data_IF_545771053894
#
_entry.id   IF_545771053894
#
_cell.length_a   1.000
_cell.length_b   1.000
_cell.length_c   1.000
_cell.angle_alpha   90.00
_cell.angle_beta   90.00
_cell.angle_gamma   90.00
#
_symmetry.space_group_name_H-M   'P 1'
#
loop_
_entity.id
_entity.type
_entity.pdbx_description
1 polymer ?
#
# COMPACT_ATOMS: atom_id res chain seq x y z
N UNK A 1 14.58 11.53 12.87
CA UNK A 1 15.14 10.15 13.52
C UNK A 1 14.14 8.91 13.07
N UNK A 2 15.03 8.65 12.44
CA UNK A 2 14.73 7.15 10.89
C UNK A 2 14.13 5.90 12.41
N UNK A 3 13.47 5.34 12.20
CA UNK A 3 13.24 4.13 13.25
C UNK A 3 13.30 3.23 12.12
N UNK A 4 15.31 2.78 12.33
CA UNK A 4 15.79 1.54 11.92
C UNK A 4 15.25 0.57 12.30
N UNK A 5 14.55 -0.35 11.43
CA UNK A 5 14.41 -1.57 11.97
C UNK A 5 15.41 -2.34 12.15
N UNK A 6 15.79 -2.17 13.46
CA UNK A 6 16.99 -3.14 14.18
C UNK A 6 17.17 -4.83 13.93
N UNK A 7 18.39 -5.41 13.50
CA UNK A 7 18.38 -6.70 13.50
C UNK A 7 17.45 -7.59 14.40
N UNK A 8 18.19 -7.12 15.50
CA UNK A 8 17.45 -8.17 16.61
C UNK A 8 15.68 -7.74 16.55
N UNK A 9 15.32 -7.12 15.97
CA UNK A 9 13.35 -7.23 15.67
C UNK A 9 13.42 -8.03 14.85
N UNK A 10 14.08 -8.13 13.88
CA UNK A 10 13.79 -9.07 12.52
C UNK A 10 14.01 -10.98 13.32
N UNK A 11 14.83 -10.82 13.98
CA UNK A 11 15.27 -12.41 14.66
C UNK A 11 14.34 -12.42 15.90
N UNK A 12 13.36 -11.77 16.44
CA UNK A 12 12.63 -12.35 17.50
C UNK A 12 10.93 -12.55 16.54
N UNK A 13 11.14 -11.80 15.76
CA UNK A 13 9.84 -12.10 14.75
C UNK A 13 9.86 -13.04 13.89
N UNK A 14 10.97 -13.56 13.50
CA UNK A 14 12.01 -14.54 12.19
C UNK A 14 11.30 -16.15 13.64
N UNK A 15 11.36 -15.99 14.89
CA UNK A 15 11.29 -17.09 15.65
C UNK A 15 10.03 -17.45 16.07
N UNK A 16 9.49 -16.11 16.38
CA UNK A 16 7.51 -16.34 16.45
C UNK A 16 6.61 -16.96 15.26
N UNK A 17 7.67 -16.50 14.28
CA UNK A 17 6.42 -17.42 12.79
C UNK A 17 7.17 -18.81 12.63
N UNK A 18 8.35 -19.02 13.23
CA UNK A 18 9.13 -20.58 12.79
C UNK A 18 9.58 -20.67 11.61
N UNK A 19 9.96 -18.81 10.99
CA UNK A 19 10.42 -18.95 10.05
C UNK A 19 12.15 -19.18 9.98
N UNK A 20 12.42 -20.67 10.03
CA UNK A 20 14.03 -21.27 10.25
C UNK A 20 15.17 -20.91 9.17
N UNK A 21 14.30 -20.69 7.88
CA UNK A 21 15.28 -20.02 6.84
C UNK A 21 15.64 -18.62 6.67
N UNK A 22 14.73 -17.29 7.27
CA UNK A 22 15.08 -16.65 8.10
C UNK A 22 15.53 -15.87 8.74
N UNK A 23 15.73 -17.12 9.89
CA UNK A 23 16.53 -16.99 11.11
C UNK A 23 17.89 -17.48 11.39
N UNK A 24 18.19 -18.46 9.99
CA UNK A 24 19.42 -19.02 9.29
C UNK A 24 20.01 -17.59 8.58
N UNK A 25 19.07 -17.01 7.63
CA UNK A 25 19.80 -15.86 7.33
C UNK A 25 20.55 -14.78 8.07
N UNK A 26 19.60 -14.49 8.95
CA UNK A 26 19.75 -13.49 10.21
C UNK A 26 21.24 -13.50 10.58
N UNK A 27 21.43 -15.08 11.12
CA UNK A 27 22.41 -15.57 12.05
C UNK A 27 23.49 -15.57 11.27
N UNK A 28 23.81 -16.09 9.96
CA UNK A 28 24.54 -15.84 9.03
C UNK A 28 25.15 -14.61 8.48
N UNK A 29 24.44 -13.39 8.56
CA UNK A 29 24.45 -12.03 8.70
C UNK A 29 25.07 -11.23 9.52
N UNK A 30 25.37 -12.42 11.02
CA UNK A 30 25.76 -11.68 12.05
C UNK A 30 24.79 -10.90 13.06
N UNK A 31 23.78 -11.51 13.16
CA UNK A 31 22.27 -11.58 13.84
C UNK A 31 22.93 -11.69 15.16
N UNK A 32 22.74 -11.26 16.72
CA UNK A 32 23.05 -11.63 17.71
C UNK A 32 21.80 -12.32 18.28
N UNK A 33 21.87 -13.59 18.56
CA UNK A 33 21.05 -14.57 18.52
C UNK A 33 20.03 -14.38 20.18
N UNK A 34 20.62 -13.79 20.85
CA UNK A 34 20.58 -13.21 22.46
C UNK A 34 19.93 -11.78 22.77
N UNK A 35 19.88 -11.53 21.50
CA UNK A 35 19.74 -10.03 21.36
C UNK A 35 17.81 -9.88 21.73
N UNK A 36 16.98 -8.71 22.55
CA UNK A 36 15.77 -9.21 22.44
C UNK A 36 15.24 -8.26 22.12
N UNK A 37 13.66 -8.09 21.88
CA UNK A 37 13.20 -6.85 20.93
C UNK A 37 12.64 -6.10 21.89
N UNK A 38 11.88 -4.76 21.75
CA UNK A 38 11.86 -3.64 22.07
C UNK A 38 10.66 -4.05 23.39
N UNK A 39 10.17 -5.31 23.36
CA UNK A 39 8.85 -5.93 24.57
C UNK A 39 10.46 -6.51 25.20
N UNK A 40 11.39 -6.61 25.08
CA UNK A 40 12.12 -7.45 26.16
C UNK A 40 12.21 -8.87 25.99
N UNK A 41 11.60 -9.62 24.76
CA UNK A 41 11.77 -10.95 24.67
C UNK A 41 12.63 -11.64 23.46
N UNK A 42 13.66 -12.64 23.91
CA UNK A 42 14.78 -12.74 22.80
C UNK A 42 13.96 -14.10 21.71
N UNK A 43 14.60 -14.32 20.95
CA UNK A 43 14.35 -15.13 19.91
C UNK A 43 13.71 -16.65 20.39
N UNK A 44 14.95 -17.35 21.07
CA UNK A 44 14.64 -18.58 21.80
C UNK A 44 13.24 -18.65 22.72
N UNK A 45 12.66 -17.15 23.57
CA UNK A 45 11.59 -17.37 24.20
C UNK A 45 10.55 -17.44 23.16
N UNK A 46 10.63 -16.98 22.13
CA UNK A 46 9.49 -16.98 21.19
C UNK A 46 9.31 -18.31 20.37
N UNK A 47 10.36 -18.67 19.87
CA UNK A 47 10.66 -20.04 19.17
C UNK A 47 9.80 -21.16 20.16
N UNK A 48 10.12 -21.46 21.27
CA UNK A 48 9.60 -22.11 22.87
C UNK A 48 8.50 -21.67 23.08
N UNK A 49 7.71 -20.27 23.05
CA UNK A 49 6.36 -20.29 23.30
C UNK A 49 5.65 -20.72 22.14
N UNK A 50 5.85 -20.39 20.89
CA UNK A 50 5.00 -21.06 19.88
C UNK A 50 5.35 -22.35 18.92
N UNK A 51 6.15 -23.28 19.98
CA UNK A 51 6.11 -24.49 20.06
C UNK A 51 7.29 -24.59 18.76
N UNK A 52 7.91 -24.06 17.64
CA UNK A 52 8.71 -24.06 16.82
C UNK A 52 10.28 -24.60 17.24
N UNK A 53 10.11 -26.01 16.89
CA UNK A 53 11.50 -27.17 17.57
C UNK A 53 12.66 -26.91 16.58
N UNK A 54 12.39 -26.42 15.26
CA UNK A 54 14.06 -26.24 14.63
C UNK A 54 14.09 -24.91 14.59
N UNK A 55 13.32 -23.55 14.69
CA UNK A 55 13.81 -22.61 15.51
C UNK A 55 14.43 -22.99 16.97
N UNK A 56 14.14 -23.18 17.59
CA UNK A 56 14.64 -23.73 18.76
C UNK A 56 16.14 -24.71 19.24
N UNK A 57 16.00 -25.60 18.09
CA UNK A 57 17.28 -26.39 17.72
C UNK A 57 18.08 -25.58 16.75
N UNK A 58 17.86 -24.41 15.84
CA UNK A 58 18.64 -23.64 15.19
C UNK A 58 19.06 -22.48 16.03
N UNK A 59 18.60 -22.02 16.94
CA UNK A 59 18.86 -20.99 17.99
C UNK A 59 19.84 -21.50 18.98
N UNK A 60 19.44 -22.84 19.49
CA UNK A 60 20.51 -23.19 20.62
C UNK A 60 21.99 -24.05 19.84
N UNK A 61 21.93 -24.19 18.84
CA UNK A 61 22.94 -24.65 18.04
C UNK A 61 23.92 -23.10 17.24
N UNK A 62 23.67 -22.32 17.49
CA UNK A 62 24.87 -20.61 17.30
C UNK A 62 24.27 -20.61 18.56
N UNK A 63 24.32 -20.80 19.53
CA UNK A 63 24.97 -20.32 21.31
C UNK A 63 23.64 -19.55 22.17
N UNK A 64 22.32 -19.92 21.80
CA UNK A 64 21.56 -18.97 22.66
C UNK A 64 21.48 -19.46 23.95
N UNK A 65 21.41 -18.39 24.85
CA UNK A 65 21.75 -18.79 26.37
C UNK A 65 20.14 -19.11 26.87
N UNK A 66 19.96 -20.04 27.35
CA UNK A 66 19.24 -20.60 27.62
C UNK A 66 18.48 -20.24 28.78
N UNK A 67 18.97 -19.40 29.88
CA UNK A 67 19.36 -18.90 30.72
C UNK A 67 18.58 -17.56 30.77
N UNK A 68 18.80 -16.66 29.94
CA UNK A 68 18.56 -15.25 29.67
C UNK A 68 17.16 -14.84 30.18
N UNK A 69 17.41 -13.88 30.93
CA UNK A 69 16.01 -13.32 31.64
C UNK A 69 15.47 -11.88 30.80
N UNK A 70 13.91 -12.26 30.45
CA UNK A 70 13.61 -11.31 30.16
C UNK A 70 13.59 -10.08 30.47
N UNK A 71 13.91 -8.52 30.45
CA UNK A 71 13.75 -7.46 31.01
C UNK A 71 12.42 -6.94 30.86
N UNK A 72 11.11 -7.75 31.93
CA UNK A 72 9.60 -7.07 31.60
C UNK A 72 9.95 -5.62 31.78
N UNK A 73 8.85 -4.56 31.51
CA UNK A 73 8.55 -2.99 31.61
C UNK A 73 8.31 -2.57 33.04
N UNK A 74 8.71 -2.05 33.41
CA UNK A 74 8.02 -1.26 35.30
C UNK A 74 6.95 -1.52 35.24
N UNK A 75 6.28 -2.50 36.01
CA UNK A 75 5.27 -2.49 36.39
C UNK A 75 4.62 -3.71 35.94
N UNK A 76 4.93 -4.54 34.65
CA UNK A 76 4.66 -6.16 34.91
C UNK A 76 5.47 -7.02 35.53
N UNK A 77 4.49 -8.00 36.29
CA UNK A 77 5.13 -9.30 36.61
C UNK A 77 6.46 -9.33 36.60
N UNK A 78 7.46 -10.25 36.65
CA UNK A 78 8.92 -10.75 35.93
C UNK A 78 8.47 -12.61 35.96
N UNK A 79 8.55 -12.67 34.69
CA UNK A 79 8.90 -13.92 34.52
C UNK A 79 10.28 -14.26 34.80
N UNK A 80 10.53 -14.88 36.38
CA UNK A 80 11.56 -15.01 36.56
C UNK A 80 11.37 -16.01 37.31
N UNK A 81 11.57 -17.56 37.02
CA UNK A 81 13.10 -18.33 37.41
C UNK A 81 13.09 -19.83 36.94
N UNK A 82 13.71 -19.88 35.58
CA UNK A 82 13.89 -20.74 34.44
C UNK A 82 12.89 -20.83 33.47
N UNK A 83 13.19 -21.05 32.08
CA UNK A 83 12.22 -21.41 31.39
C UNK A 83 11.74 -22.64 31.59
N UNK A 84 10.90 -23.04 32.59
CA UNK A 84 10.55 -23.88 32.69
C UNK A 84 8.79 -23.58 32.50
N UNK A 85 8.03 -24.38 31.22
CA UNK A 85 7.13 -24.74 31.75
C UNK A 85 5.82 -24.05 31.72
N UNK A 86 4.74 -24.16 30.73
CA UNK A 86 3.47 -24.18 30.88
C UNK A 86 2.69 -23.78 29.26
N UNK A 87 3.55 -23.81 28.01
CA UNK A 87 3.33 -23.63 26.56
C UNK A 87 4.33 -24.62 25.61
N UNK A 88 5.45 -24.62 25.84
CA UNK A 88 5.84 -25.36 25.08
C UNK A 88 5.97 -26.84 24.98
N UNK A 89 6.07 -27.52 23.75
CA UNK A 89 5.36 -28.70 23.43
C UNK A 89 6.76 -29.89 23.54
N UNK A 90 6.25 -31.02 24.13
CA UNK A 90 7.01 -32.16 24.63
C UNK A 90 8.79 -32.26 24.46
N UNK A 91 8.20 -32.06 23.31
CA UNK A 91 9.75 -32.35 22.35
C UNK A 91 10.68 -30.74 22.30
N UNK A 92 9.75 -29.51 22.78
CA UNK A 92 10.98 -28.56 22.89
C UNK A 92 11.50 -28.70 23.69
N UNK A 93 10.54 -28.83 25.18
CA UNK A 93 11.27 -29.26 26.34
C UNK A 93 12.60 -30.26 26.10
N UNK A 94 12.32 -31.29 25.46
CA UNK A 94 13.66 -32.06 25.72
C UNK A 94 14.69 -31.58 25.01
N UNK A 95 14.39 -30.94 23.91
CA UNK A 95 15.46 -30.15 23.14
C UNK A 95 16.48 -29.25 23.65
N UNK A 96 15.46 -28.80 25.01
CA UNK A 96 16.14 -27.67 25.96
C UNK A 96 16.80 -28.15 26.89
N UNK A 97 16.75 -29.60 27.21
CA UNK A 97 17.37 -30.80 28.13
C UNK A 97 18.60 -31.27 27.52
N UNK A 98 18.79 -31.54 26.70
CA UNK A 98 19.71 -32.20 25.81
C UNK A 98 20.63 -31.20 25.31
N UNK A 99 20.15 -30.36 25.06
CA UNK A 99 21.30 -29.00 24.83
C UNK A 99 21.94 -27.84 25.63
N UNK A 100 20.95 -28.09 26.73
CA UNK A 100 21.27 -26.46 27.43
C UNK A 100 21.72 -27.19 28.99
N UNK A 101 22.68 -28.24 29.02
CA UNK A 101 22.98 -29.36 30.54
C UNK A 101 24.67 -28.59 30.62
N UNK A 102 24.84 -27.47 30.48
CA UNK A 102 25.96 -27.09 31.76
C UNK A 102 26.14 -25.93 32.76
N UNK A 103 25.45 -26.61 33.93
CA UNK A 103 25.08 -25.53 35.41
C UNK A 103 26.47 -25.59 35.66
N UNK A 104 27.42 -24.73 35.26
CA UNK A 104 28.15 -23.63 36.42
C UNK A 104 28.93 -22.10 35.65
N UNK A 105 28.62 -21.12 36.50
CA UNK A 105 29.49 -20.60 37.31
C UNK A 105 28.65 -19.06 37.68
N UNK A 106 28.77 -18.39 38.97
CA UNK A 106 28.96 -17.21 38.71
C UNK A 106 30.28 -16.83 39.12
N UNK A 107 30.44 -15.10 38.61
CA UNK A 107 31.13 -14.28 38.94
C UNK A 107 33.02 -14.62 38.85
N UNK A 108 34.11 -13.58 38.05
CA UNK A 108 34.66 -12.68 38.15
C UNK A 108 35.12 -11.86 37.35
N UNK A 109 35.61 -10.61 37.72
CA UNK A 109 35.90 -9.83 36.27
C UNK A 109 37.72 -10.20 36.07
N UNK A 110 37.79 -9.31 34.71
CA UNK A 110 39.30 -8.46 34.60
C UNK A 110 39.94 -9.02 33.45
N UNK A 111 40.11 -7.60 32.65
CA UNK A 111 41.01 -7.22 31.70
C UNK A 111 41.44 -8.53 30.17
N UNK A 112 41.60 -7.73 29.17
CA UNK A 112 42.26 -8.31 27.72
C UNK A 112 43.32 -8.48 27.97
N UNK A 113 44.19 -9.03 27.33
CA UNK A 113 44.60 -9.11 26.26
C UNK A 113 44.82 -9.86 24.86
N UNK A 114 44.87 -10.09 23.31
CA UNK A 114 45.53 -10.64 22.48
C UNK A 114 46.22 -11.91 22.02
N UNK A 115 45.56 -11.96 20.91
CA UNK A 115 46.61 -13.16 20.38
C UNK A 115 46.29 -13.80 18.92
N UNK A 116 46.66 -13.88 18.03
CA UNK A 116 46.08 -14.21 16.45
C UNK A 116 46.70 -15.49 16.53
N UNK A 117 45.94 -16.21 15.63
CA UNK A 117 46.09 -17.72 14.99
C UNK A 117 46.33 -19.26 15.97
N UNK A 118 45.64 -20.35 15.71
CA UNK A 118 46.48 -21.26 14.35
C UNK A 118 45.22 -22.43 14.91
N UNK A 119 45.49 -23.00 13.32
CA UNK A 119 44.66 -24.43 13.35
C UNK A 119 43.48 -24.93 13.17
N UNK A 120 42.72 -25.25 12.27
CA UNK A 120 42.25 -26.47 11.70
C UNK A 120 41.97 -27.60 12.21
N UNK A 121 40.89 -28.16 12.56
CA UNK A 121 40.43 -29.77 12.16
C UNK A 121 39.32 -29.66 11.56
N UNK A 122 39.29 -30.72 10.48
CA UNK A 122 38.11 -31.25 9.31
C UNK A 122 37.84 -32.96 10.67
N UNK A 123 36.12 -32.83 9.96
CA UNK A 123 35.54 -34.19 10.70
C UNK A 123 35.78 -35.02 9.51
N UNK A 124 35.52 -36.22 9.92
CA UNK A 124 35.52 -37.08 8.50
C UNK A 124 34.22 -38.00 8.18
N UNK A 125 34.15 -38.38 7.17
CA UNK A 125 33.08 -38.93 5.99
C UNK A 125 33.20 -40.37 6.97
N UNK A 126 31.93 -40.83 6.83
CA UNK A 126 31.03 -42.23 7.13
C UNK A 126 30.05 -42.38 6.45
N UNK A 127 30.14 -42.66 5.46
CA UNK A 127 28.93 -43.73 4.36
C UNK A 127 28.57 -44.86 5.12
N UNK A 128 27.58 -44.65 5.67
CA UNK A 128 26.04 -45.83 5.32
C UNK A 128 24.79 -45.79 5.61
N UNK A 129 23.62 -46.02 4.75
CA UNK A 129 22.39 -46.46 4.34
C UNK A 129 21.31 -45.31 5.17
N UNK A 130 20.91 -45.19 3.62
CA UNK A 130 19.57 -45.03 3.11
C UNK A 130 18.45 -45.24 4.37
N UNK A 131 17.52 -43.71 4.04
CA UNK A 131 16.74 -43.82 3.87
C UNK A 131 16.32 -42.17 3.47
N UNK A 132 16.59 -41.78 2.43
CA UNK A 132 15.75 -40.57 1.78
C UNK A 132 14.39 -40.59 1.93
N UNK A 133 14.06 -39.83 3.29
CA UNK A 133 12.43 -39.86 3.67
C UNK A 133 12.32 -37.97 2.22
N UNK A 134 12.13 -38.09 1.85
CA UNK A 134 11.56 -36.76 1.15
C UNK A 134 10.89 -35.99 1.57
N UNK A 135 11.66 -34.99 1.93
CA UNK A 135 10.64 -33.76 2.59
C UNK A 135 10.27 -33.33 1.04
N UNK A 136 9.09 -33.15 0.46
CA UNK A 136 8.45 -32.34 -0.76
C UNK A 136 8.62 -30.79 -0.60
N UNK A 137 9.42 -30.19 -0.39
CA UNK A 137 9.45 -28.60 -0.42
C UNK A 137 8.28 -28.51 -1.38
N UNK A 138 7.27 -27.73 -0.80
CA UNK A 138 5.84 -27.76 -1.35
C UNK A 138 6.22 -25.98 -2.09
N UNK A 139 6.32 -26.17 -3.50
CA UNK A 139 6.55 -25.36 -4.25
C UNK A 139 5.34 -24.65 -4.54
N UNK A 140 5.29 -23.64 -3.74
CA UNK A 140 4.02 -22.62 -3.97
C UNK A 140 4.13 -21.69 -5.14
N UNK A 141 3.07 -21.41 -6.06
CA UNK A 141 3.01 -20.93 -7.04
C UNK A 141 2.40 -19.31 -6.94
N UNK A 142 2.77 -18.76 -7.39
CA UNK A 142 2.65 -17.18 -6.97
C UNK A 142 2.11 -16.56 -8.78
N UNK A 143 1.09 -15.79 -8.76
CA UNK A 143 0.44 -14.86 -9.58
C UNK A 143 0.21 -13.54 -9.33
N UNK A 144 0.51 -12.88 -9.81
CA UNK A 144 0.43 -11.16 -9.60
C UNK A 144 -0.93 -11.13 -10.23
N UNK A 145 -1.61 -10.38 -10.06
CA UNK A 145 -2.86 -9.89 -11.09
C UNK A 145 -3.29 -8.54 -11.10
N UNK A 146 -3.12 -8.27 -12.27
CA UNK A 146 -3.62 -6.08 -12.75
C UNK A 146 -4.86 -6.33 -12.80
N UNK A 147 -5.64 -5.41 -11.95
CA UNK A 147 -7.05 -5.23 -11.42
C UNK A 147 -7.26 -3.74 -11.96
N UNK A 148 -8.25 -3.47 -12.49
CA UNK A 148 -8.61 -1.80 -12.74
C UNK A 148 -10.23 -2.30 -12.13
N UNK A 149 -10.92 -1.17 -11.52
CA UNK A 149 -12.19 -0.99 -11.21
C UNK A 149 -12.69 0.37 -11.38
N UNK A 150 -13.89 0.48 -11.29
CA UNK A 150 -15.04 2.05 -10.89
C UNK A 150 -15.25 1.58 -9.28
N UNK A 151 -14.50 2.31 -8.36
CA UNK A 151 -14.86 2.13 -6.77
C UNK A 151 -15.89 3.13 -6.76
N UNK A 152 -16.97 3.60 -7.26
CA UNK A 152 -17.79 4.40 -6.79
C UNK A 152 -19.26 3.59 -6.03
N UNK A 153 -18.72 2.19 -6.11
CA UNK A 153 -19.54 1.17 -5.71
C UNK A 153 -19.31 0.08 -4.72
N UNK A 154 -18.10 0.80 -4.28
CA UNK A 154 -16.99 -0.34 -3.42
C UNK A 154 -17.15 0.46 -2.12
N UNK A 155 -16.40 -0.28 -0.93
CA UNK A 155 -15.95 0.32 0.15
C UNK A 155 -14.21 0.66 0.14
N UNK A 156 -13.84 0.47 -0.86
CA UNK A 156 -12.81 0.64 -0.82
C UNK A 156 -12.24 -1.07 -1.35
N UNK A 157 -10.64 -0.88 -1.58
CA UNK A 157 -10.02 -2.45 -2.09
C UNK A 157 -10.23 -3.34 -0.68
N UNK A 158 -9.66 -3.02 0.23
CA UNK A 158 -9.52 -3.97 1.57
C UNK A 158 -11.09 -4.59 2.26
N UNK A 159 -11.16 -5.81 2.03
CA UNK A 159 -12.11 -6.65 2.56
C UNK A 159 -12.60 -5.94 4.36
N UNK A 160 -13.93 -5.90 4.31
CA UNK A 160 -14.10 -5.25 6.03
C UNK A 160 -15.32 -6.01 6.42
N UNK A 161 -15.62 -6.59 7.85
CA UNK A 161 -16.10 -7.31 8.34
C UNK A 161 -17.44 -6.62 8.36
N UNK A 162 -17.83 -5.47 7.77
CA UNK A 162 -19.25 -4.82 7.94
C UNK A 162 -19.41 -4.60 6.12
N UNK A 163 -20.87 -5.25 6.11
CA UNK A 163 -21.41 -5.04 4.83
C UNK A 163 -21.39 -3.39 4.66
N UNK A 164 -21.10 -2.73 3.17
CA UNK A 164 -21.97 -1.54 3.19
C UNK A 164 -23.32 -0.91 3.59
N UNK A 165 -23.29 0.22 3.38
CA UNK A 165 -25.00 1.14 3.53
C UNK A 165 -25.64 0.61 2.53
N UNK A 166 -25.10 0.17 1.14
CA UNK A 166 -25.47 0.29 0.04
C UNK A 166 -25.54 -1.77 -0.47
N UNK A 167 -25.00 -2.52 0.07
CA UNK A 167 -25.40 -3.90 0.51
C UNK A 167 -24.07 -4.56 -0.08
N UNK A 168 -23.26 -3.59 -0.62
CA UNK A 168 -21.78 -3.77 -1.98
C UNK A 168 -20.45 -4.31 -1.15
N UNK A 169 -19.86 -5.16 -1.24
CA UNK A 169 -18.45 -5.67 -0.42
C UNK A 169 -17.34 -4.67 -1.23
N UNK A 170 -16.44 -5.39 -0.46
CA UNK A 170 -14.89 -4.93 -0.99
C UNK A 170 -14.71 -5.21 -2.63
N UNK A 171 -13.96 -4.68 -3.26
CA UNK A 171 -13.37 -5.28 -4.13
C UNK A 171 -12.10 -6.77 -4.30
N UNK A 172 -11.71 -6.57 -3.28
CA UNK A 172 -10.68 -7.47 -2.62
C UNK A 172 -11.51 -8.98 -2.57
N UNK A 173 -12.74 -8.85 -1.54
CA UNK A 173 -13.49 -9.69 -1.13
C UNK A 173 -14.08 -10.54 -2.71
N UNK A 174 -15.25 -9.76 -3.41
CA UNK A 174 -15.08 -9.99 -4.97
C UNK A 174 -14.13 -10.80 -5.93
N UNK A 175 -12.71 -10.33 -6.07
CA UNK A 175 -12.21 -11.29 -6.54
C UNK A 175 -11.47 -11.92 -5.53
N UNK A 176 -11.09 -12.30 -4.99
CA UNK A 176 -11.14 -13.37 -3.57
C UNK A 176 -12.25 -14.73 -4.28
N UNK A 177 -13.55 -14.32 -4.21
CA UNK A 177 -14.64 -15.39 -4.13
C UNK A 177 -14.84 -15.71 -5.73
N UNK A 178 -14.25 -14.49 -6.59
CA UNK A 178 -14.23 -15.24 -7.97
C UNK A 178 -12.82 -15.91 -8.43
N UNK A 179 -12.24 -15.57 -7.97
CA UNK A 179 -10.83 -16.44 -8.01
C UNK A 179 -10.97 -18.11 -7.18
N UNK A 180 -11.84 -17.92 -6.03
CA UNK A 180 -11.89 -19.00 -5.21
C UNK A 180 -13.03 -20.18 -6.27
N UNK A 181 -13.93 -19.22 -6.94
CA UNK A 181 -15.13 -20.29 -7.44
C UNK A 181 -14.20 -20.84 -8.87
N UNK A 182 -13.84 -19.77 -10.00
CA UNK A 182 -12.85 -20.48 -10.72
C UNK A 182 -11.80 -21.71 -11.01
N UNK A 183 -11.56 -21.26 -9.70
CA UNK A 183 -10.08 -22.31 -9.52
C UNK A 183 -10.58 -23.72 -8.79
N UNK A 184 -11.81 -23.92 -8.22
CA UNK A 184 -12.64 -24.29 -7.62
C UNK A 184 -12.41 -25.31 -6.42
N UNK A 185 -11.09 -23.84 -5.79
CA UNK A 185 -10.62 -24.42 -4.76
C UNK A 185 -11.14 -24.86 -3.49
N UNK A 186 -11.31 -25.94 -2.57
CA UNK A 186 -12.48 -26.11 -1.65
C UNK A 186 -11.73 -24.84 -0.13
N UNK A 187 -11.20 -24.03 -0.40
CA UNK A 187 -10.75 -23.12 0.49
C UNK A 187 -10.58 -21.55 -0.31
N UNK A 188 -10.71 -20.53 0.67
CA UNK A 188 -10.66 -19.16 -0.33
C UNK A 188 -9.23 -19.25 -0.24
N UNK A 189 -8.92 -18.82 -2.19
CA UNK A 189 -7.67 -17.53 -2.49
C UNK A 189 -7.94 -16.64 -2.14
N UNK A 190 -6.62 -15.96 -1.37
CA UNK A 190 -6.68 -14.67 -0.57
C UNK A 190 -5.33 -13.65 -1.73
N UNK A 191 -6.28 -13.01 -1.89
CA UNK A 191 -5.52 -12.06 -2.80
C UNK A 191 -4.76 -10.87 -2.16
N UNK A 192 -3.42 -11.33 -1.64
CA UNK A 192 -2.21 -10.06 -1.21
C UNK A 192 -2.34 -9.07 -2.04
N UNK A 193 -2.78 -7.73 -1.39
CA UNK A 193 -2.83 -6.26 -2.14
C UNK A 193 -1.48 -5.36 -1.82
N UNK A 194 -1.09 -5.30 -3.14
CA UNK A 194 0.25 -4.27 -2.97
C UNK A 194 0.07 -2.85 -2.69
N UNK A 195 -1.30 -2.41 -2.83
CA UNK A 195 -1.91 -1.02 -2.49
C UNK A 195 -3.32 -0.98 -2.02
N UNK A 196 -3.74 -0.21 -0.94
CA UNK A 196 -5.03 0.24 -0.31
C UNK A 196 -5.37 1.26 -1.52
N UNK A 197 -7.25 1.18 -1.94
CA UNK A 197 -7.70 2.01 -2.42
C UNK A 197 -8.39 2.57 -0.87
N UNK A 198 -9.06 4.14 -0.53
CA UNK A 198 -10.40 4.51 0.09
C UNK A 198 -12.19 4.08 -0.99
N UNK A 199 -12.48 4.05 0.08
CA UNK A 199 -14.22 3.82 -0.38
C UNK A 199 -14.43 4.69 -1.13
N UNK A 200 -15.06 4.70 -3.10
CA UNK A 200 -15.26 5.40 -3.51
C UNK A 200 -14.19 5.86 -4.93
N UNK A 201 -12.40 5.26 -4.17
CA UNK A 201 -11.37 5.85 -5.31
C UNK A 201 -11.10 4.70 -6.29
N UNK A 202 -11.31 4.94 -7.46
CA UNK A 202 -11.07 4.20 -9.07
C UNK A 202 -9.79 3.62 -9.03
N UNK A 203 -9.65 2.63 -9.85
CA UNK A 203 -7.97 2.07 -9.85
C UNK A 203 -8.00 1.80 -10.95
N UNK A 204 -6.76 2.33 -12.12
CA UNK A 204 -6.76 1.18 -13.14
C UNK A 204 -5.43 -0.07 -13.16
N UNK A 205 -4.36 0.49 -12.10
CA UNK A 205 -3.10 -0.37 -11.93
C UNK A 205 -3.06 -0.29 -10.42
N UNK A 206 -4.34 -1.21 -10.15
CA UNK A 206 -4.20 -2.00 -9.22
C UNK A 206 -3.56 -3.67 -8.65
N UNK A 207 -2.74 -3.97 -8.03
CA UNK A 207 -1.87 -4.92 -8.35
C UNK A 207 -1.87 -5.93 -6.68
N UNK A 208 -2.57 -7.21 -6.74
CA UNK A 208 -2.69 -8.18 -6.20
C UNK A 208 -2.05 -9.57 -6.68
N UNK A 209 -1.42 -10.27 -5.46
CA UNK A 209 -0.85 -11.43 -5.64
C UNK A 209 -2.25 -12.95 -5.48
N UNK A 210 -1.75 -13.69 -5.71
CA UNK A 210 -2.11 -15.16 -4.91
C UNK A 210 -1.52 -15.78 -5.22
N UNK A 211 -1.50 -16.90 -3.91
CA UNK A 211 -0.62 -18.36 -3.63
C UNK A 211 -1.35 -19.20 -3.98
N UNK A 212 -0.40 -20.45 -5.03
CA UNK A 212 -1.05 -21.92 -4.96
C UNK A 212 -0.08 -23.16 -4.74
N UNK A 213 -1.10 -23.94 -4.00
CA UNK A 213 -0.49 -25.31 -3.93
C UNK A 213 0.38 -25.95 -4.89
N UNK A 214 -0.08 -25.38 -5.84
CA UNK A 214 -0.15 -26.33 -7.66
C UNK A 214 -0.14 -24.84 -8.72
N UNK A 215 0.58 -25.39 -9.55
CA UNK A 215 0.29 -23.93 -10.83
C UNK A 215 -1.38 -24.61 -11.05
N UNK A 216 -0.99 -23.10 -12.24
CA UNK A 216 -2.99 -23.03 -12.45
C UNK A 216 -3.01 -24.12 -13.59
N UNK A 217 -3.86 -24.43 -13.55
CA UNK A 217 -4.57 -25.64 -14.32
C UNK A 217 -4.64 -25.49 -15.82
N UNK A 218 -5.15 -23.78 -15.84
CA UNK A 218 -5.39 -23.54 -17.24
C UNK A 218 -3.93 -22.70 -17.67
N UNK A 219 -4.10 -22.34 -19.17
CA UNK A 219 -3.02 -20.76 -19.34
C UNK A 219 -3.53 -19.92 -18.33
N UNK A 220 -2.60 -18.63 -18.42
CA UNK A 220 -2.67 -17.44 -18.05
C UNK A 220 -3.78 -16.19 -19.12
N UNK A 221 -3.80 -16.70 -20.01
CA UNK A 221 -4.80 -16.16 -20.85
C UNK A 221 -6.02 -16.73 -20.25
N UNK A 222 -6.71 -18.00 -20.61
CA UNK A 222 -7.69 -18.77 -20.16
C UNK A 222 -7.89 -18.47 -18.70
N UNK A 223 -7.39 -18.35 -17.71
CA UNK A 223 -7.59 -18.17 -16.15
C UNK A 223 -8.54 -16.73 -16.14
N UNK A 224 -7.60 -15.75 -16.84
CA UNK A 224 -8.13 -14.26 -17.07
C UNK A 224 -9.46 -13.76 -17.58
N UNK A 225 -9.69 -15.03 -18.81
CA UNK A 225 -10.84 -15.03 -19.37
C UNK A 225 -11.85 -15.40 -18.51
N UNK A 226 -12.15 -16.82 -17.62
CA UNK A 226 -12.65 -16.94 -16.98
C UNK A 226 -12.84 -16.20 -15.83
N UNK A 227 -12.11 -15.84 -15.17
CA UNK A 227 -12.07 -14.60 -14.02
C UNK A 227 -13.30 -13.32 -14.57
N UNK A 228 -12.46 -12.79 -15.84
CA UNK A 228 -13.36 -11.48 -15.95
C UNK A 228 -14.66 -12.01 -16.93
N UNK A 229 -15.08 -13.41 -17.27
CA UNK A 229 -16.70 -13.36 -17.61
C UNK A 229 -17.15 -13.99 -16.02
N UNK A 230 -16.98 -13.77 -14.79
CA UNK A 230 -17.54 -13.85 -13.35
C UNK A 230 -17.67 -12.55 -13.07
N UNK A 231 -16.51 -11.48 -13.28
CA UNK A 231 -16.62 -10.28 -12.95
C UNK A 231 -17.77 -9.48 -12.83
N UNK A 232 -18.32 -8.62 -12.81
CA UNK A 232 -19.26 -7.47 -13.09
C UNK A 232 -18.47 -6.39 -13.91
N UNK A 233 -19.04 -5.57 -14.70
CA UNK A 233 -18.49 -4.78 -15.89
C UNK A 233 -17.53 -3.52 -15.38
N UNK A 234 -18.03 -3.51 -13.94
CA UNK A 234 -16.71 -2.37 -13.39
C UNK A 234 -15.59 -2.66 -12.34
N UNK A 235 -15.48 -4.11 -12.69
CA UNK A 235 -13.91 -4.71 -12.69
C UNK A 235 -13.88 -5.34 -13.41
N UNK A 236 -12.37 -5.27 -13.93
CA UNK A 236 -11.50 -5.85 -14.58
C UNK A 236 -10.33 -6.35 -14.74
N UNK A 237 -9.95 -7.66 -14.69
CA UNK A 237 -8.51 -8.59 -14.54
C UNK A 237 -7.55 -8.13 -16.16
N UNK A 238 -6.51 -6.91 -15.90
CA UNK A 238 -6.20 -6.89 -17.34
C UNK A 238 -4.57 -7.78 -17.99
N UNK A 239 -4.01 -8.46 -16.79
CA UNK A 239 -3.30 -9.19 -16.85
C UNK A 239 -3.21 -9.96 -15.49
N UNK A 240 -2.60 -11.62 -16.14
CA UNK A 240 -1.99 -12.20 -14.90
C UNK A 240 -0.70 -12.71 -15.11
N UNK A 241 0.36 -12.90 -14.42
CA UNK A 241 1.88 -13.05 -14.61
C UNK A 241 2.12 -13.79 -13.71
N UNK A 242 2.94 -14.99 -13.89
CA UNK A 242 3.68 -15.94 -13.13
C UNK A 242 4.82 -15.26 -12.49
N UNK A 243 5.22 -15.10 -11.16
CA UNK A 243 6.11 -14.54 -10.38
C UNK A 243 7.43 -15.73 -10.51
N UNK A 244 8.47 -15.28 -10.41
CA UNK A 244 9.43 -16.36 -10.38
C UNK A 244 9.70 -17.22 -8.81
N UNK A 245 9.58 -18.11 -8.73
CA UNK A 245 10.08 -19.05 -7.67
C UNK A 245 11.09 -18.20 -6.40
N UNK A 246 11.93 -17.01 -6.98
CA UNK A 246 13.19 -16.48 -6.16
C UNK A 246 12.24 -15.21 -5.20
N UNK A 247 11.34 -14.73 -5.73
CA UNK A 247 10.63 -13.60 -5.50
C UNK A 247 10.16 -14.19 -3.83
N UNK A 248 10.29 -14.58 -3.23
CA UNK A 248 10.87 -14.58 -1.89
C UNK A 248 10.12 -13.98 -0.51
N UNK A 249 9.36 -12.60 -1.20
CA UNK A 249 8.94 -11.74 -0.43
C UNK A 249 7.67 -11.75 0.09
N UNK A 250 7.11 -12.07 1.67
CA UNK A 250 5.44 -12.26 1.84
C UNK A 250 4.70 -11.64 1.31
N UNK A 251 5.23 -10.25 1.48
CA UNK A 251 4.45 -9.06 0.43
C UNK A 251 5.00 -8.10 -0.24
N UNK A 252 4.61 -8.02 -1.38
CA UNK A 252 4.68 -7.04 -2.77
C UNK A 252 4.31 -5.84 -2.34
N UNK A 253 5.55 -4.64 -2.48
CA UNK A 253 5.06 -3.03 -2.21
C UNK A 253 5.39 -2.63 -3.63
N UNK A 254 4.41 -1.62 -3.85
CA UNK A 254 4.83 -0.90 -4.92
C UNK A 254 5.80 0.40 -4.70
N UNK A 255 6.83 0.29 -6.20
CA UNK A 255 7.87 1.79 -5.39
C UNK A 255 7.47 2.76 -5.50
N UNK A 256 6.27 2.72 -6.62
CA UNK A 256 5.92 4.53 -7.00
C UNK A 256 4.27 4.30 -7.29
N UNK A 257 3.54 5.20 -7.16
CA UNK A 257 2.65 5.57 -7.57
C UNK A 257 1.64 6.87 -8.61
N UNK A 258 0.88 6.66 -9.23
CA UNK A 258 0.32 7.97 -10.13
C UNK A 258 -0.76 7.97 -9.66
N UNK A 259 -1.50 9.35 -8.69
CA UNK A 259 -2.41 9.21 -8.67
C UNK A 259 -3.22 10.26 -9.94
N UNK A 260 -4.68 10.41 -10.22
CA UNK A 260 -5.15 11.46 -11.19
C UNK A 260 -6.27 11.86 -10.29
N UNK A 261 -6.14 13.30 -10.16
CA UNK A 261 -7.65 13.94 -9.53
C UNK A 261 -8.48 15.08 -10.59
N UNK A 262 -9.71 14.75 -11.13
CA UNK A 262 -10.31 14.95 -11.90
C UNK A 262 -11.07 16.05 -11.40
N UNK A 263 -11.30 17.50 -11.70
CA UNK A 263 -11.92 18.66 -11.24
C UNK A 263 -12.49 18.52 -12.47
N UNK A 264 -13.89 19.00 -12.39
CA UNK A 264 -14.65 19.04 -13.74
C UNK A 264 -15.28 20.97 -13.17
N UNK A 265 -15.13 21.88 -14.78
CA UNK A 265 -15.31 23.06 -14.57
C UNK A 265 -16.31 23.37 -16.22
N UNK A 266 -17.00 24.44 -15.48
CA UNK A 266 -18.13 24.80 -16.82
C UNK A 266 -19.28 25.69 -15.77
N UNK A 267 -20.31 25.93 -16.77
CA UNK A 267 -21.40 26.68 -16.56
C UNK A 267 -22.32 25.25 -15.79
N UNK A 268 -22.13 24.49 -15.88
CA UNK A 268 -22.78 23.21 -15.40
C UNK A 268 -22.22 21.71 -15.48
N UNK A 269 -22.57 20.48 -14.66
CA UNK A 269 -21.89 19.58 -14.33
C UNK A 269 -22.49 18.44 -15.56
N UNK A 270 -21.67 18.08 -16.43
CA UNK A 270 -22.00 16.63 -17.49
C UNK A 270 -22.29 15.35 -15.88
N UNK A 271 -23.44 15.27 -15.89
CA UNK A 271 -23.47 14.41 -14.77
C UNK A 271 -23.13 12.94 -15.37
N UNK A 272 -23.16 12.34 -16.59
CA UNK A 272 -22.59 11.03 -16.70
C UNK A 272 -21.00 11.20 -16.35
N UNK A 273 -20.04 11.83 -16.70
CA UNK A 273 -18.64 11.79 -16.09
C UNK A 273 -18.35 12.50 -14.60
N UNK A 274 -19.59 13.47 -14.23
CA UNK A 274 -19.64 13.81 -12.80
C UNK A 274 -19.95 12.50 -11.92
N UNK A 275 -19.53 11.36 -12.17
CA UNK A 275 -19.21 10.05 -11.40
C UNK A 275 -17.68 9.93 -11.31
N UNK A 276 -17.21 10.37 -12.31
CA UNK A 276 -15.87 10.01 -11.56
C UNK A 276 -14.94 10.97 -12.04
N UNK A 277 -15.39 12.20 -11.44
CA UNK A 277 -15.00 13.46 -11.59
C UNK A 277 -15.84 14.17 -10.19
N UNK A 278 -14.68 15.73 -10.01
CA UNK A 278 -15.55 16.70 -8.47
C UNK A 278 -16.23 17.86 -9.26
N UNK A 279 -17.21 18.14 -9.63
CA UNK A 279 -17.50 19.45 -10.32
C UNK A 279 -17.61 20.86 -8.81
N UNK A 280 -16.89 21.96 -9.22
CA UNK A 280 -16.77 23.09 -8.63
C UNK A 280 -17.26 23.88 -9.88
N UNK A 281 -18.40 24.60 -9.33
CA UNK A 281 -19.07 25.52 -10.44
C UNK A 281 -18.48 27.02 -10.48
N UNK A 282 -17.46 27.25 -8.81
CA UNK A 282 -16.06 28.31 -9.28
C UNK A 282 -15.53 28.36 -9.62
N UNK A 283 -14.59 29.23 -10.74
CA UNK A 283 -13.74 28.88 -11.84
C UNK A 283 -12.87 29.01 -10.81
N UNK A 284 -11.95 27.96 -10.96
CA UNK A 284 -10.19 27.53 -10.61
C UNK A 284 -9.03 27.93 -11.54
N UNK A 285 -8.26 28.74 -11.02
CA UNK A 285 -7.26 29.10 -11.91
C UNK A 285 -6.14 27.54 -11.81
N UNK A 286 -5.59 27.18 -12.58
CA UNK A 286 -5.15 25.97 -12.60
C UNK A 286 -3.00 27.16 -11.98
N UNK A 287 -3.43 27.47 -12.56
CA UNK A 287 -1.28 28.07 -12.57
C UNK A 287 -1.25 28.29 -10.61
N UNK A 288 -1.97 29.32 -9.94
CA UNK A 288 -1.97 29.15 -8.59
C UNK A 288 -2.32 27.83 -7.82
N UNK A 289 -2.80 26.70 -8.38
CA UNK A 289 -2.64 25.30 -8.05
C UNK A 289 -1.36 25.05 -8.02
N UNK A 290 -0.72 24.86 -9.33
CA UNK A 290 0.62 24.37 -9.44
C UNK A 290 1.99 25.10 -8.86
N UNK A 291 1.37 26.54 -8.58
CA UNK A 291 2.30 27.07 -7.54
C UNK A 291 2.49 26.57 -5.96
N UNK A 292 0.87 26.10 -5.61
CA UNK A 292 1.00 25.49 -4.58
C UNK A 292 1.27 24.01 -4.30
N UNK A 293 1.11 23.15 -5.54
CA UNK A 293 2.09 22.07 -5.87
C UNK A 293 3.76 21.60 -5.20
N UNK A 294 4.04 22.66 -6.45
CA UNK A 294 5.10 22.98 -6.01
C UNK A 294 6.03 23.00 -4.84
N UNK A 295 5.40 23.13 -3.79
CA UNK A 295 6.01 23.33 -2.41
C UNK A 295 6.12 22.20 -2.09
N UNK A 296 5.26 21.10 -2.51
CA UNK A 296 4.98 19.72 -1.92
C UNK A 296 5.81 18.74 -2.57
N UNK A 297 6.42 19.10 -3.17
CA UNK A 297 7.25 18.37 -4.32
C UNK A 297 9.08 18.29 -3.45
N UNK A 298 9.33 17.22 -3.37
CA UNK A 298 10.29 16.52 -2.47
C UNK A 298 10.00 15.58 -1.17
N UNK A 299 11.01 15.29 -0.16
CA UNK A 299 10.33 14.31 1.12
C UNK A 299 10.10 15.65 2.41
N UNK A 300 8.90 14.92 2.84
CA UNK A 300 8.33 15.84 4.04
C UNK A 300 7.46 15.22 4.83
N UNK A 301 7.11 15.49 6.17
CA UNK A 301 6.34 14.81 6.73
C UNK A 301 4.62 15.29 5.97
N UNK A 302 4.36 13.88 5.89
CA UNK A 302 2.57 14.35 5.53
C UNK A 302 1.64 14.55 6.36
N UNK A 303 2.14 14.17 7.21
CA UNK A 303 0.92 13.63 8.83
C UNK A 303 0.24 14.74 8.85
N UNK A 304 -0.22 16.24 8.61
CA UNK A 304 -0.88 16.82 8.16
C UNK A 304 -2.08 16.89 7.58
N UNK A 305 -1.47 16.22 6.35
CA UNK A 305 -2.13 16.14 4.87
C UNK A 305 -3.04 14.47 5.13
N UNK A 306 -2.66 13.92 6.29
CA UNK A 306 -2.89 12.29 6.41
C UNK A 306 -4.68 12.63 7.35
N UNK A 307 -5.54 11.46 7.13
CA UNK A 307 -6.98 11.10 8.15
C UNK A 307 -6.63 10.18 8.85
N UNK A 308 -6.34 10.45 10.38
CA UNK A 308 -6.42 9.89 11.44
C UNK A 308 -5.41 9.43 12.15
N UNK A 309 -4.34 9.70 11.55
CA UNK A 309 -3.16 9.19 11.66
C UNK A 309 -1.71 10.18 13.02
N UNK A 310 -2.96 11.20 13.12
CA UNK A 310 -2.61 12.33 13.94
C UNK A 310 -2.82 11.49 15.74
N UNK A 311 -3.01 9.94 15.87
CA UNK A 311 -3.04 9.59 16.85
C UNK A 311 -2.31 9.13 17.67
N UNK A 312 -2.03 9.14 18.63
CA UNK A 312 -0.38 8.98 20.10
C UNK A 312 -0.70 7.49 19.37
N UNK A 313 -1.34 6.63 19.23
CA UNK A 313 -1.01 4.93 18.54
C UNK A 313 0.10 4.85 17.15
N UNK A 314 0.02 6.31 16.65
CA UNK A 314 0.38 6.17 15.31
C UNK A 314 2.18 7.58 15.76
N UNK A 315 2.04 8.12 16.80
CA UNK A 315 3.32 9.06 16.71
C UNK A 315 4.52 8.23 16.51
N UNK A 316 5.01 6.78 17.19
CA UNK A 316 5.79 6.74 16.37
C UNK A 316 6.52 5.68 14.80
N UNK A 317 5.37 6.10 13.87
CA UNK A 317 5.12 5.81 12.77
C UNK A 317 5.82 6.93 11.52
N UNK A 318 6.89 6.60 10.80
CA UNK A 318 7.39 7.79 9.77
C UNK A 318 5.78 7.91 9.15
N UNK A 319 5.44 9.56 8.47
CA UNK A 319 4.49 9.72 7.82
C UNK A 319 5.10 10.75 6.80
N UNK A 320 6.58 10.38 6.67
CA UNK A 320 7.37 10.94 5.93
C UNK A 320 7.29 10.51 4.05
N UNK A 321 7.00 10.98 3.39
CA UNK A 321 6.87 10.62 1.78
C UNK A 321 7.67 11.52 0.92
N UNK A 322 8.02 10.78 -0.40
CA UNK A 322 8.83 11.60 -0.89
C UNK A 322 7.71 11.93 -2.29
N UNK A 323 7.35 13.41 -2.50
CA UNK A 323 6.72 13.15 -4.08
C UNK A 323 7.55 13.66 -4.70
N UNK A 324 7.40 12.95 -6.25
CA UNK A 324 8.23 13.17 -7.21
C UNK A 324 8.07 13.78 -7.95
N UNK A 325 6.93 13.60 -8.04
CA UNK A 325 6.38 14.80 -9.10
C UNK A 325 4.75 15.22 -8.54
N UNK A 326 4.63 17.01 -8.98
CA UNK A 326 3.29 17.12 -8.71
C UNK A 326 2.85 17.95 -10.01
N UNK A 327 1.40 18.21 -10.79
CA UNK A 327 1.38 18.63 -11.88
C UNK A 327 -0.26 18.57 -11.88
N UNK A 328 -0.58 19.95 -12.81
CA UNK A 328 -1.99 20.41 -12.98
C UNK A 328 -2.11 20.61 -14.49
N UNK A 329 -2.68 20.38 -15.37
CA UNK A 329 -2.88 20.00 -16.36
C UNK A 329 -4.62 20.69 -16.88
N UNK A 330 -5.02 21.12 -17.66
CA UNK A 330 -6.19 21.24 -18.18
C UNK A 330 -6.51 20.54 -19.68
N UNK A 331 -7.75 20.09 -19.70
CA UNK A 331 -8.14 19.15 -20.72
C UNK A 331 -9.72 19.22 -20.87
N UNK A 332 -9.51 19.55 -22.57
CA UNK A 332 -11.54 19.62 -22.89
C UNK A 332 -12.19 18.64 -22.64
N UNK A 333 -11.71 17.60 -22.48
CA UNK A 333 -12.10 16.06 -22.10
C UNK A 333 -11.49 15.71 -21.45
N UNK A 334 -12.46 14.29 -20.82
CA UNK A 334 -11.16 12.71 -20.56
C UNK A 334 -12.16 12.02 -21.04
N UNK A 335 -11.76 10.69 -21.12
CA UNK A 335 -11.45 9.26 -21.53
C UNK A 335 -11.97 8.82 -19.98
N UNK A 336 -13.29 8.39 -19.67
CA UNK A 336 -12.95 7.64 -18.43
C UNK A 336 -13.44 6.16 -18.87
N UNK A 337 -12.27 5.68 -18.57
CA UNK A 337 -12.29 3.49 -19.65
C UNK A 337 -11.50 2.73 -18.00
N UNK A 338 -12.07 1.67 -17.81
CA UNK A 338 -11.11 0.83 -17.23
C UNK A 338 -10.12 0.47 -18.19
N UNK A 339 -9.87 1.02 -19.55
CA UNK A 339 -8.77 0.44 -20.39
C UNK A 339 -7.69 1.71 -20.04
N UNK A 340 -6.33 0.64 -19.26
CA UNK A 340 -5.63 1.65 -19.47
C UNK A 340 -4.88 2.39 -20.41
N UNK A 341 -4.86 2.43 -21.88
CA UNK A 341 -4.44 2.69 -23.22
C UNK A 341 -5.19 4.02 -23.48
N UNK A 342 -6.41 4.20 -22.93
CA UNK A 342 -7.48 5.48 -23.28
C UNK A 342 -7.74 6.30 -21.77
N UNK A 343 -7.80 5.60 -20.35
CA UNK A 343 -8.39 5.96 -19.75
C UNK A 343 -6.97 7.30 -19.55
N UNK A 344 -7.84 8.58 -18.69
CA UNK A 344 -6.98 9.85 -18.81
C UNK A 344 -6.99 10.31 -19.74
N UNK A 345 -6.81 9.63 -20.96
CA UNK A 345 -6.58 10.93 -22.47
C UNK A 345 -7.92 11.71 -22.72
N UNK A 346 -7.57 12.46 -23.64
CA UNK A 346 -7.93 13.91 -24.00
C UNK A 346 -7.11 14.72 -24.90
N UNK A 347 -7.77 15.70 -24.90
CA UNK A 347 -6.77 16.84 -25.79
C UNK A 347 -6.63 18.01 -24.67
N UNK A 348 -5.25 18.21 -24.54
CA UNK A 348 -4.64 18.68 -23.63
C UNK A 348 -4.98 20.46 -24.12
N UNK A 349 -5.18 21.32 -23.62
CA UNK A 349 -4.94 22.46 -24.44
C UNK A 349 -4.13 23.58 -24.21
N UNK A 350 -3.67 23.75 -25.65
CA UNK A 350 -2.49 24.59 -25.90
C UNK A 350 -2.11 24.96 -25.88
N UNK A 351 -2.89 26.54 -26.03
CA UNK A 351 -3.03 27.90 -25.14
C UNK A 351 -4.21 28.03 -23.69
N UNK A 352 -3.55 27.20 -22.92
CA UNK A 352 -4.02 27.49 -21.64
C UNK A 352 -4.95 28.64 -20.87
N UNK A 353 -4.00 29.83 -21.72
CA UNK A 353 -4.52 31.14 -21.13
C UNK A 353 -5.55 31.58 -21.73
N UNK A 354 -5.84 31.73 -22.87
CA UNK A 354 -6.97 31.92 -23.83
C UNK A 354 -7.70 31.06 -23.88
N UNK A 355 -7.73 29.73 -23.64
CA UNK A 355 -8.61 28.98 -23.24
C UNK A 355 -9.47 29.42 -22.05
N UNK A 356 -8.63 29.53 -20.65
CA UNK A 356 -9.38 29.85 -19.28
C UNK A 356 -9.57 31.21 -19.59
N UNK A 357 -9.26 32.11 -20.28
CA UNK A 357 -10.09 33.77 -20.36
C UNK A 357 -11.39 33.39 -21.24
N UNK A 358 -11.59 32.80 -22.54
CA UNK A 358 -12.68 32.66 -23.02
C UNK A 358 -13.88 31.71 -22.05
N UNK A 359 -12.86 30.93 -20.95
CA UNK A 359 -13.90 29.85 -20.25
C UNK A 359 -14.34 31.06 -19.15
N UNK A 360 -13.87 32.06 -18.68
CA UNK A 360 -13.84 33.29 -17.61
C UNK A 360 -15.11 34.30 -18.27
N UNK A 361 -14.94 34.33 -19.17
CA UNK A 361 -15.87 35.45 -20.10
C UNK A 361 -17.28 35.69 -19.62
N UNK A 362 -18.03 35.93 -19.38
CA UNK A 362 -19.34 36.52 -19.04
C UNK A 362 -19.98 36.10 -19.97
N UNK A 363 -20.93 35.28 -19.91
CA UNK A 363 -22.04 34.94 -21.28
C UNK A 363 -22.64 36.28 -21.91
N UNK A 364 -22.06 36.63 -22.35
CA UNK A 364 -22.96 38.41 -23.04
C UNK A 364 -24.69 38.14 -22.82
N UNK A 365 -24.74 38.49 -22.19
CA UNK A 365 -26.32 39.32 -21.81
C UNK A 365 -27.18 39.26 -23.31
N UNK A 366 -27.97 38.14 -23.28
CA UNK A 366 -29.30 38.17 -24.24
C UNK A 366 -30.52 38.66 -22.79
N UNK A 367 -30.76 39.92 -23.23
CA UNK A 367 -32.08 40.09 -22.81
C UNK A 367 -32.58 39.82 -21.47
N UNK A 368 -33.11 40.64 -20.47
CA UNK A 368 -33.62 40.44 -19.66
C UNK A 368 -35.16 40.44 -20.17
N UNK A 369 -35.77 38.75 -20.37
CA UNK A 369 -36.98 38.48 -20.55
C UNK A 369 -37.61 38.57 -19.53
N UNK A 370 -39.11 39.37 -19.27
CA UNK A 370 -39.73 39.71 -18.06
C UNK A 370 -39.85 38.04 -17.59
N UNK A 371 -40.49 37.60 -16.58
CA UNK A 371 -40.79 36.61 -15.98
C UNK A 371 -42.18 36.87 -16.01
N UNK A 372 -43.00 35.76 -17.34
CA UNK A 372 -43.92 35.80 -16.86
C UNK A 372 -44.21 34.47 -16.26
N UNK A 373 -44.80 34.45 -15.18
CA UNK A 373 -45.14 33.29 -13.98
C UNK A 373 -45.88 32.32 -15.43
N UNK A 374 -45.87 30.95 -15.14
CA UNK A 374 -46.54 29.85 -15.53
C UNK A 374 -45.65 28.64 -15.47
N UNK A 375 -47.14 27.85 -14.75
CA UNK A 375 -46.68 26.90 -14.22
C UNK A 375 -46.23 25.46 -15.26
N UNK A 376 -45.84 24.72 -14.56
CA UNK A 376 -45.42 23.01 -15.11
C UNK A 376 -44.62 22.80 -16.89
N UNK A 377 -43.49 23.38 -16.96
CA UNK A 377 -43.25 22.56 -18.45
C UNK A 377 -41.35 22.33 -17.50
N UNK A 378 -41.04 20.83 -18.26
CA UNK A 378 -40.04 20.38 -18.32
C UNK A 378 -38.95 21.59 -18.53
N UNK A 379 -38.27 21.44 -18.03
CA UNK A 379 -37.21 22.78 -18.59
C UNK A 379 -36.11 22.05 -19.59
N UNK A 380 -36.86 22.49 -21.37
CA UNK A 380 -36.06 21.53 -22.26
C UNK A 380 -34.82 22.88 -22.01
N UNK A 381 -33.46 21.45 -21.69
CA UNK A 381 -32.13 22.10 -21.98
C UNK A 381 -31.85 22.36 -23.37
N UNK A 382 -32.29 23.81 -23.63
CA UNK A 382 -31.15 24.58 -24.61
C UNK A 382 -29.99 24.81 -24.48
N UNK A 383 -28.59 24.19 -25.04
CA UNK A 383 -27.40 24.16 -25.39
C UNK A 383 -27.23 26.12 -26.12
N UNK A 384 -26.80 26.62 -25.75
CA UNK A 384 -26.36 28.10 -25.71
C UNK A 384 -25.01 27.92 -27.35
N UNK A 385 -24.85 28.33 -28.22
CA UNK A 385 -24.24 28.55 -28.63
C UNK A 385 -23.27 29.58 -28.68
N UNK A 386 -21.58 29.10 -27.91
CA UNK A 386 -20.56 29.86 -27.36
C UNK A 386 -20.98 30.12 -25.24
N UNK A 387 -20.93 28.89 -25.05
CA UNK A 387 -20.28 28.28 -23.87
C UNK A 387 -19.58 27.53 -23.90
N UNK A 388 -18.19 27.74 -23.12
CA UNK A 388 -17.16 26.75 -23.00
C UNK A 388 -17.74 25.49 -22.83
N UNK A 389 -17.51 24.47 -23.18
CA UNK A 389 -17.85 22.99 -22.87
C UNK A 389 -17.48 22.58 -21.51
N UNK A 390 -17.90 21.97 -20.77
CA UNK A 390 -17.00 20.91 -19.74
C UNK A 390 -15.96 20.80 -19.94
N UNK A 391 -14.68 20.87 -19.03
CA UNK A 391 -13.30 20.61 -18.81
C UNK A 391 -12.92 20.54 -17.46
N UNK A 392 -11.63 19.81 -17.79
CA UNK A 392 -11.00 19.25 -16.41
C UNK A 392 -9.91 19.81 -16.15
N UNK A 393 -9.64 20.02 -15.02
CA UNK A 393 -8.57 20.54 -13.92
C UNK A 393 -7.91 19.10 -13.58
N UNK A 394 -6.74 18.61 -14.04
CA UNK A 394 -6.68 17.20 -13.90
C UNK A 394 -5.09 17.37 -12.65
N UNK A 395 -5.57 17.27 -11.33
CA UNK A 395 -4.25 17.06 -10.56
C UNK A 395 -3.44 16.03 -10.38
N UNK A 396 -2.22 15.87 -10.97
CA UNK A 396 -1.11 14.51 -11.20
C UNK A 396 -0.33 14.39 -10.10
N UNK A 397 -0.38 13.29 -9.36
CA UNK A 397 0.81 13.37 -8.24
C UNK A 397 1.47 11.99 -7.91
N UNK A 398 2.49 11.82 -7.96
CA UNK A 398 3.73 10.66 -8.00
C UNK A 398 4.60 10.65 -6.88
N UNK A 399 4.28 9.78 -6.11
CA UNK A 399 5.53 9.80 -5.49
C UNK A 399 5.61 7.85 -4.77
N UNK A 400 6.42 7.86 -4.13
CA UNK A 400 7.03 6.49 -3.70
C UNK A 400 5.73 5.87 -2.29
N UNK A 401 4.84 6.70 -2.35
CA UNK A 401 3.61 6.17 -1.39
C UNK A 401 3.13 7.58 -0.77
N UNK A 402 1.90 7.27 -0.57
CA UNK A 402 0.57 8.02 -0.07
C UNK A 402 0.13 7.58 1.17
N UNK A 403 -0.31 8.21 1.87
CA UNK A 403 -1.06 8.46 3.79
C UNK A 403 -2.59 8.12 3.28
N UNK A 404 -2.94 7.82 3.89
CA UNK A 404 -4.36 7.54 3.92
C UNK A 404 -5.42 9.39 3.72
N UNK A 405 -5.92 9.00 3.37
CA UNK A 405 -6.78 10.12 2.56
C UNK A 405 -5.78 11.72 2.01
N UNK A 406 -4.29 11.12 1.92
CA UNK A 406 -3.41 12.01 1.50
C UNK A 406 -3.77 13.41 0.27
N UNK A 407 -4.05 12.76 -0.80
CA UNK A 407 -4.63 12.50 -1.90
C UNK A 407 -5.53 13.65 -2.06
N UNK A 408 -6.28 13.61 -1.38
CA UNK A 408 -7.89 14.06 -1.07
C UNK A 408 -7.84 15.39 -0.49
N UNK A 409 -6.54 15.38 0.88
CA UNK A 409 -6.28 16.40 1.20
C UNK A 409 -5.43 17.38 1.02
N UNK A 410 -4.93 17.19 0.13
CA UNK A 410 -4.20 17.97 -1.20
C UNK A 410 -5.05 18.82 -1.75
N UNK A 411 -6.19 17.98 -2.61
CA UNK A 411 -7.11 18.51 -3.73
C UNK A 411 -7.94 19.56 -2.82
N UNK A 412 -8.62 19.11 -1.39
CA UNK A 412 -9.16 19.83 -0.55
C UNK A 412 -8.21 21.25 -0.44
N UNK A 413 -7.21 21.02 0.00
CA UNK A 413 -6.50 22.27 0.26
C UNK A 413 -6.19 23.44 -0.83
N UNK A 414 -5.94 22.64 -2.26
CA UNK A 414 -6.00 23.01 -3.50
C UNK A 414 -6.70 24.16 -4.08
N UNK A 415 -8.31 23.48 -3.76
CA UNK A 415 -9.74 24.41 -4.02
C UNK A 415 -9.78 25.66 -3.42
N UNK A 416 -9.72 26.07 -2.07
CA UNK A 416 -10.01 27.42 -2.14
C UNK A 416 -8.30 28.40 -2.39
N UNK A 417 -7.66 27.64 -2.83
CA UNK A 417 -6.33 28.02 -3.57
C UNK A 417 -6.38 28.49 -4.82
N UNK A 418 -6.94 27.92 -5.55
CA UNK A 418 -7.62 28.05 -7.06
C UNK A 418 -8.35 28.70 -6.99
N UNK A 419 -9.42 28.49 -6.35
CA UNK A 419 -10.42 29.88 -6.08
C UNK A 419 -10.11 31.26 -5.45
N UNK A 420 -8.53 31.71 -5.64
CA UNK A 420 -8.70 32.75 -5.22
C UNK A 420 -8.10 33.35 -3.64
N UNK A 421 -9.25 32.46 -3.00
CA UNK A 421 -9.57 32.45 -1.18
C UNK A 421 -7.86 32.83 -0.41
N UNK A 422 -7.39 31.95 -1.12
CA UNK A 422 -5.95 32.03 -0.44
C UNK A 422 -4.72 32.02 -1.36
N UNK A 423 -3.94 32.01 -0.89
CA UNK A 423 -2.31 32.18 -1.58
C UNK A 423 -1.53 31.08 -1.75
N UNK A 424 -0.96 30.75 -2.82
CA UNK A 424 -0.45 29.48 -2.48
C UNK A 424 0.44 28.69 -1.10
N UNK A 425 0.82 29.96 -1.20
CA UNK A 425 2.04 29.65 0.16
C UNK A 425 1.11 28.98 0.87
N UNK A 426 0.02 28.93 1.65
CA UNK A 426 -0.89 28.44 2.08
C UNK A 426 -0.91 26.75 2.37
N UNK A 427 -0.50 26.16 1.09
CA UNK A 427 -0.45 24.43 0.95
C UNK A 427 0.97 24.59 1.72
N UNK A 428 2.19 25.28 2.34
CA UNK A 428 3.63 25.00 2.88
C UNK A 428 3.04 25.34 4.37
N UNK A 429 2.29 25.77 4.46
CA UNK A 429 1.51 25.84 6.00
C UNK A 429 0.86 25.34 6.59
N UNK A 430 -0.02 24.40 5.69
CA UNK A 430 -1.14 23.49 5.62
C UNK A 430 0.92 22.17 5.99
N UNK A 431 1.27 22.19 5.21
CA UNK A 431 2.46 20.86 5.61
C UNK A 431 3.24 21.27 6.40
N UNK A 432 3.37 22.24 7.30
CA UNK A 432 4.06 22.76 8.65
C UNK A 432 3.29 22.74 9.89
N UNK A 433 1.91 22.32 9.20
CA UNK A 433 1.31 22.34 10.35
C UNK A 433 0.75 22.99 11.20
N UNK A 434 0.84 24.40 10.63
CA UNK A 434 0.62 25.92 11.06
C UNK A 434 -0.76 26.03 10.60
N UNK A 435 -1.69 25.32 9.58
CA UNK A 435 -3.03 26.07 9.43
C UNK A 435 -3.44 24.55 9.34
N UNK A 436 -4.72 24.36 9.64
CA UNK A 436 -5.69 22.86 9.11
C UNK A 436 -5.70 22.79 7.41
N UNK A 437 -5.18 21.78 6.91
CA UNK A 437 -5.70 21.44 5.70
C UNK A 437 -7.48 21.45 5.24
N UNK A 438 -7.45 21.90 3.89
CA UNK A 438 -8.49 21.97 3.53
C UNK A 438 -9.49 20.28 3.78
N UNK A 439 -11.02 20.42 3.48
CA UNK A 439 -11.87 19.30 3.83
C UNK A 439 -11.27 18.29 2.71
N UNK A 440 -11.44 16.78 3.00
CA UNK A 440 -11.14 15.87 1.93
C UNK A 440 -11.55 15.98 1.00
N UNK A 441 -11.22 16.01 -0.70
CA UNK A 441 -12.02 16.20 -1.82
C UNK A 441 -12.94 14.90 -2.17
N UNK A 442 -14.03 15.05 -2.86
CA UNK A 442 -14.80 13.32 -2.93
C UNK A 442 -13.67 12.37 -3.17
N UNK A 443 -14.01 11.24 -3.05
CA UNK A 443 -13.14 10.11 -3.84
C UNK A 443 -13.53 10.04 -4.89
N UNK A 444 -14.58 10.24 -5.65
CA UNK A 444 -15.06 9.85 -7.35
C UNK A 444 -14.42 10.25 -8.20
N UNK A 445 -13.74 11.53 -7.89
CA UNK A 445 -12.31 12.17 -8.48
C UNK A 445 -12.08 12.14 -8.90
N UNK A 446 -11.23 10.87 -7.79
CA UNK A 446 -9.38 10.24 -7.54
C UNK A 446 -9.49 8.87 -8.54
N UNK A 447 -8.26 8.73 -8.90
CA UNK A 447 -8.06 7.63 -9.62
C UNK A 447 -6.62 7.16 -9.55
N UNK A 448 -5.71 5.87 -9.37
CA UNK A 448 -5.04 5.38 -8.91
C UNK A 448 -4.56 4.95 -10.77
N UNK A 449 -3.53 5.94 -10.98
CA UNK A 449 -3.61 5.64 -12.28
C UNK A 449 -2.93 4.82 -12.80
N UNK A 450 -1.20 4.75 -12.39
CA UNK A 450 -0.38 3.76 -12.53
C UNK A 450 0.62 3.16 -11.04
N UNK A 451 0.68 2.24 -10.92
CA UNK A 451 1.50 1.58 -10.35
C UNK A 451 2.56 0.49 -10.62
N UNK A 452 3.71 1.34 -9.67
CA UNK A 452 5.20 1.00 -10.31
C UNK A 452 5.44 0.11 -9.71
N UNK A 453 5.87 -1.25 -9.64
CA UNK A 453 6.54 -2.22 -8.57
C UNK A 453 8.04 -2.65 -7.89
N UNK A 454 8.67 -2.05 -9.39
CA UNK A 454 9.90 -2.11 -9.55
C UNK A 454 10.76 -0.87 -9.88
N UNK A 455 12.11 -0.50 -9.50
CA UNK A 455 13.00 0.77 -10.65
C UNK A 455 12.82 0.81 -11.61
N UNK A 456 13.10 -0.91 -11.90
CA UNK A 456 12.82 -0.79 -13.34
C UNK A 456 11.56 -0.94 -14.34
N UNK A 457 10.90 -1.18 -13.69
CA UNK A 457 9.35 -0.75 -14.41
C UNK A 457 9.05 0.50 -14.27
N UNK A 458 9.42 1.35 -13.33
CA UNK A 458 9.43 2.49 -13.50
C UNK A 458 10.00 3.65 -14.34
N UNK A 459 11.69 3.16 -14.36
CA UNK A 459 12.59 3.31 -15.25
C UNK A 459 12.22 3.57 -17.00
N UNK A 460 11.12 1.92 -17.28
CA UNK A 460 11.28 1.95 -18.27
C UNK A 460 9.73 2.49 -19.22
N UNK A 461 9.19 2.85 -18.06
CA UNK A 461 7.81 3.45 -18.87
C UNK A 461 7.87 4.96 -19.03
N UNK A 462 8.10 5.61 -20.28
CA UNK A 462 8.18 6.37 -21.13
C UNK A 462 7.06 7.44 -20.45
N UNK A 463 5.88 7.07 -20.52
CA UNK A 463 4.57 7.50 -19.70
C UNK A 463 4.42 8.27 -19.15
N UNK A 464 5.42 7.70 -17.83
CA UNK A 464 5.58 8.10 -16.60
C UNK A 464 5.39 10.01 -16.59
N UNK A 465 5.76 10.58 -17.37
CA UNK A 465 5.88 12.30 -17.69
C UNK A 465 4.67 12.51 -18.51
N UNK A 466 4.29 11.67 -19.08
CA UNK A 466 3.31 11.85 -20.23
C UNK A 466 2.10 11.84 -19.26
#
# INVERSE_FOLDING_TARGET
>A
MSTVVRIEDLVTDAAAAGDTATLEELIANGARVNDTDNDGYCALAMATKHGHLHCVELLLGNGADVNLRDRAPRGGVPWSRRHRAAAATSRCQQALRHLGGDDSAAARSASRPRGHCEHARRWPHSDEDTRVRGGDGMHHHRYMLHIAYLGTNFVGWQRQLEASANGKGSVQELVENVVTDVLRADRRVNVTSVSRTDAGTHALYQYGSIRLDAALPVTLSEFKALVNAQLPESVVLHAVTEMAATARLSRIRSRYKKYVYYIQQGERPDLDQGRFSWFIGKTMDPQRMRDALALLVGEHDFRPLSQGLHKAAFAAKSMVRTLVSARVRVRTRVCFSLDPAVCGTGEVVGDEAAFLALAKAPTRDGGAVAAEANEQKKRKVVFRPGSVPVYFICVELVANGFLRHMVRRIVGTLRPIGEGTYPPSRMKHVLDGAVEPGPSAPAKGLWLQRTWLSQADWDADDTREA
#
